data_IF_571148407719
#
_entry.id   IF_571148407719
#
_cell.length_a   1.000
_cell.length_b   1.000
_cell.length_c   1.000
_cell.angle_alpha   90.00
_cell.angle_beta   90.00
_cell.angle_gamma   90.00
#
_symmetry.space_group_name_H-M   'P 1'
#
loop_
_entity.id
_entity.type
_entity.pdbx_description
1 polymer ?
#
# COMPACT_ATOMS: atom_id res chain seq x y z
N UNK A 1 50.29 -38.25 -5.51
CA UNK A 1 48.64 -37.49 -5.24
C UNK A 1 48.49 -38.55 -4.40
N UNK A 2 48.14 -38.03 -2.86
CA UNK A 2 47.58 -38.58 -1.67
C UNK A 2 46.21 -38.53 -2.01
N UNK A 3 45.62 -40.10 -2.09
CA UNK A 3 43.72 -40.42 -2.20
C UNK A 3 43.72 -40.21 -0.77
N UNK A 4 42.43 -39.88 -0.51
CA UNK A 4 41.56 -39.88 1.04
C UNK A 4 41.26 -41.28 1.18
N UNK A 5 41.33 -41.97 2.16
CA UNK A 5 40.63 -43.04 2.82
C UNK A 5 38.99 -43.42 2.19
N UNK A 6 38.45 -44.46 2.13
CA UNK A 6 37.02 -44.73 1.06
C UNK A 6 36.26 -44.75 2.46
N UNK A 7 35.71 -43.53 1.49
CA UNK A 7 34.62 -42.58 3.19
C UNK A 7 34.61 -41.35 3.68
N UNK A 8 35.65 -40.85 3.52
CA UNK A 8 35.66 -38.98 4.14
C UNK A 8 35.39 -38.55 2.51
N UNK A 9 34.13 -37.26 2.12
CA UNK A 9 33.97 -36.06 1.97
C UNK A 9 34.82 -35.14 2.12
N UNK A 10 35.92 -35.00 1.43
CA UNK A 10 37.07 -33.46 2.12
C UNK A 10 35.87 -32.33 1.49
N UNK A 11 35.45 -31.67 2.39
CA UNK A 11 34.21 -30.25 2.01
C UNK A 11 35.69 -29.03 1.86
N UNK A 12 36.83 -29.26 3.06
CA UNK A 12 38.10 -28.16 2.60
C UNK A 12 38.92 -29.05 3.60
N UNK A 13 40.57 -29.13 2.89
CA UNK A 13 41.52 -29.41 3.43
C UNK A 13 42.23 -28.52 3.81
N UNK A 14 43.28 -28.63 4.92
CA UNK A 14 44.09 -27.30 5.41
C UNK A 14 45.52 -28.43 5.97
N UNK A 15 46.49 -28.11 5.90
CA UNK A 15 47.95 -28.38 5.59
C UNK A 15 48.26 -28.22 7.30
N UNK A 16 48.58 -28.62 8.08
CA UNK A 16 48.95 -28.54 9.23
C UNK A 16 50.41 -28.94 9.41
N UNK A 17 51.34 -28.33 9.14
CA UNK A 17 52.75 -29.24 9.42
C UNK A 17 52.97 -30.22 9.03
N UNK A 18 53.06 -31.42 9.33
CA UNK A 18 53.39 -32.91 8.58
C UNK A 18 51.72 -33.20 8.65
N UNK A 19 50.77 -32.62 8.93
CA UNK A 19 49.56 -33.19 9.19
C UNK A 19 48.42 -32.82 8.23
N UNK A 20 47.65 -33.72 7.97
CA UNK A 20 46.19 -32.98 6.92
C UNK A 20 44.66 -33.03 7.99
N UNK A 21 44.40 -32.09 7.66
CA UNK A 21 43.09 -31.45 8.01
C UNK A 21 42.25 -31.47 7.58
N UNK A 22 41.05 -32.63 7.39
CA UNK A 22 40.26 -32.43 6.54
C UNK A 22 38.28 -32.45 7.46
N UNK A 23 38.14 -31.24 7.13
CA UNK A 23 36.74 -30.87 7.03
C UNK A 23 35.66 -31.66 6.51
N UNK A 24 34.57 -31.96 7.53
CA UNK A 24 33.47 -32.92 6.79
C UNK A 24 32.48 -32.37 6.62
N UNK A 25 31.71 -32.08 5.53
CA UNK A 25 30.32 -31.41 5.67
C UNK A 25 29.77 -32.30 7.12
N UNK A 26 28.69 -31.23 7.81
CA UNK A 26 28.19 -32.30 9.04
C UNK A 26 28.49 -32.21 10.27
N UNK A 27 30.02 -32.43 10.45
CA UNK A 27 30.89 -32.66 12.09
C UNK A 27 30.99 -31.58 12.43
N UNK A 28 31.36 -31.02 13.86
CA UNK A 28 32.28 -29.84 14.03
C UNK A 28 33.66 -30.61 14.44
N UNK A 29 33.69 -31.96 14.34
CA UNK A 29 35.03 -32.59 14.49
C UNK A 29 36.02 -32.32 13.10
N UNK A 30 37.00 -32.22 13.43
CA UNK A 30 37.79 -32.24 12.49
C UNK A 30 38.71 -33.05 12.40
N UNK A 31 38.99 -33.90 11.31
CA UNK A 31 39.66 -35.29 10.98
C UNK A 31 40.91 -34.75 10.63
N UNK A 32 41.62 -35.75 11.64
CA UNK A 32 43.62 -35.40 11.15
C UNK A 32 44.33 -36.50 10.44
N UNK A 33 45.14 -36.33 9.67
CA UNK A 33 45.52 -37.83 8.93
C UNK A 33 47.12 -37.68 8.96
N UNK A 34 48.08 -38.36 9.31
CA UNK A 34 49.40 -37.99 9.77
C UNK A 34 49.99 -38.26 7.71
N UNK A 35 51.49 -38.59 7.97
CA UNK A 35 52.59 -38.49 6.86
C UNK A 35 51.84 -39.99 5.99
N UNK A 36 51.56 -40.94 6.93
CA UNK A 36 51.33 -41.93 6.07
C UNK A 36 50.04 -42.36 5.79
N UNK A 37 49.15 -41.11 5.96
CA UNK A 37 47.51 -41.57 5.43
C UNK A 37 46.43 -42.06 6.36
N UNK A 38 47.06 -42.65 7.46
CA UNK A 38 46.62 -43.39 8.34
C UNK A 38 45.74 -42.02 9.34
N UNK A 39 44.68 -42.32 9.63
CA UNK A 39 43.33 -41.79 10.59
C UNK A 39 43.71 -41.45 12.00
N UNK A 40 44.63 -40.11 12.35
CA UNK A 40 44.48 -39.94 14.20
C UNK A 40 43.16 -39.67 14.38
N UNK A 41 42.93 -39.37 16.44
CA UNK A 41 42.41 -39.00 16.71
C UNK A 41 41.72 -37.55 16.61
N UNK A 42 40.67 -38.13 16.01
CA UNK A 42 39.89 -36.28 15.70
C UNK A 42 39.69 -35.18 16.82
N UNK A 43 40.61 -34.26 15.70
CA UNK A 43 40.46 -32.91 16.55
C UNK A 43 38.92 -32.40 17.61
N UNK A 44 38.71 -32.48 18.24
CA UNK A 44 37.45 -31.87 18.88
C UNK A 44 38.53 -30.90 19.92
N UNK A 45 38.03 -29.16 19.32
CA UNK A 45 38.75 -28.28 20.19
C UNK A 45 37.06 -27.82 20.77
N UNK A 46 37.35 -27.03 22.16
CA UNK A 46 36.10 -26.43 22.92
C UNK A 46 36.40 -24.86 21.96
N UNK A 47 36.96 -24.61 21.70
CA UNK A 47 36.85 -23.37 20.77
C UNK A 47 36.03 -23.02 20.08
N UNK A 48 36.09 -24.39 18.61
CA UNK A 48 35.51 -24.44 17.17
C UNK A 48 33.85 -24.54 17.58
N UNK A 49 33.92 -25.60 19.26
CA UNK A 49 32.38 -25.73 19.46
C UNK A 49 31.40 -24.52 20.16
N UNK A 50 32.74 -23.15 20.63
CA UNK A 50 32.07 -22.33 21.12
C UNK A 50 31.90 -21.48 20.16
N UNK A 51 32.69 -21.30 18.77
CA UNK A 51 32.67 -20.26 17.97
C UNK A 51 30.96 -21.00 16.89
N UNK A 52 30.93 -22.11 17.03
CA UNK A 52 29.88 -22.78 16.43
C UNK A 52 28.43 -22.19 17.19
N UNK A 53 28.88 -22.59 18.06
CA UNK A 53 27.51 -22.07 19.51
C UNK A 53 27.41 -20.60 19.45
N UNK A 54 28.44 -19.54 18.87
CA UNK A 54 28.41 -18.43 19.23
C UNK A 54 27.56 -18.28 17.43
N UNK A 55 28.04 -18.79 16.38
CA UNK A 55 27.53 -18.37 14.70
C UNK A 55 25.61 -18.83 14.76
N UNK A 56 25.82 -19.84 15.50
CA UNK A 56 24.03 -20.38 15.86
C UNK A 56 23.13 -19.52 16.99
N UNK A 57 23.97 -19.19 17.92
CA UNK A 57 23.38 -18.21 18.46
C UNK A 57 22.62 -16.40 17.97
N UNK A 58 24.14 -16.14 17.10
CA UNK A 58 23.62 -14.88 16.13
C UNK A 58 22.47 -15.40 14.98
N UNK A 59 22.73 -16.67 14.33
CA UNK A 59 21.63 -16.65 13.86
C UNK A 59 20.01 -17.14 13.82
N UNK A 60 20.11 -17.91 14.79
CA UNK A 60 18.76 -17.84 15.75
C UNK A 60 18.08 -16.34 15.86
N UNK A 61 19.20 -14.99 16.86
CA UNK A 61 18.83 -14.29 17.03
C UNK A 61 18.28 -13.25 15.95
N UNK A 62 19.15 -13.46 15.28
CA UNK A 62 18.95 -12.65 13.68
C UNK A 62 16.88 -13.10 13.20
N UNK A 63 16.65 -14.37 13.27
CA UNK A 63 16.00 -15.20 13.16
C UNK A 63 14.58 -14.40 13.84
N UNK A 64 14.95 -14.70 15.11
CA UNK A 64 13.88 -14.16 16.46
C UNK A 64 13.19 -12.52 16.13
N UNK A 65 14.46 -12.03 15.78
CA UNK A 65 14.72 -9.90 15.65
C UNK A 65 13.57 -10.42 14.48
N UNK A 66 13.66 -10.98 13.51
CA UNK A 66 13.14 -10.81 12.11
C UNK A 66 11.29 -11.52 12.49
N UNK A 67 11.39 -12.26 13.05
CA UNK A 67 10.25 -12.73 13.51
C UNK A 67 9.18 -11.68 14.46
N UNK A 68 9.90 -11.26 15.47
CA UNK A 68 9.40 -10.24 16.09
C UNK A 68 9.33 -8.89 15.44
N UNK A 69 10.44 -8.54 14.52
CA UNK A 69 10.04 -7.34 13.94
C UNK A 69 8.69 -7.01 12.86
N UNK A 70 8.09 -8.72 12.29
CA UNK A 70 7.15 -8.99 11.21
C UNK A 70 6.22 -9.06 12.65
N UNK A 71 6.10 -9.06 13.24
CA UNK A 71 4.92 -9.53 14.14
C UNK A 71 4.29 -7.79 14.36
N UNK A 72 5.75 -7.17 14.94
CA UNK A 72 5.24 -5.47 15.27
C UNK A 72 4.54 -4.96 14.31
N UNK A 73 5.25 -5.43 12.82
CA UNK A 73 4.79 -4.62 11.43
C UNK A 73 3.01 -5.54 11.45
N UNK A 74 3.20 -6.47 11.87
CA UNK A 74 1.40 -6.51 11.64
C UNK A 74 0.65 -6.40 12.91
N UNK A 75 1.02 -6.06 14.18
CA UNK A 75 0.22 -5.64 15.02
C UNK A 75 0.04 -4.19 14.94
N UNK A 76 0.77 -3.43 14.20
CA UNK A 76 0.71 -2.25 14.10
C UNK A 76 0.14 -1.53 12.48
N UNK A 77 -0.42 -2.71 11.57
CA UNK A 77 -1.22 -2.82 10.51
C UNK A 77 -2.65 -3.17 11.33
N UNK A 78 -2.79 -4.02 11.76
CA UNK A 78 -3.75 -4.33 13.10
C UNK A 78 -4.54 -2.67 13.81
N UNK A 79 -3.40 -2.30 14.48
CA UNK A 79 -3.81 -1.42 15.07
C UNK A 79 -4.42 -0.20 14.26
N UNK A 80 -3.59 -0.08 13.03
CA UNK A 80 -3.76 1.25 12.54
C UNK A 80 -5.68 0.75 11.91
N UNK A 81 -5.58 -0.24 10.96
CA UNK A 81 -7.03 -0.74 10.83
C UNK A 81 -8.40 -0.66 12.01
N UNK A 82 -7.70 -0.84 13.06
CA UNK A 82 -9.12 -0.78 14.18
C UNK A 82 -8.65 0.75 14.62
N UNK A 83 -8.02 1.30 14.86
CA UNK A 83 -7.91 2.89 14.60
C UNK A 83 -8.73 3.54 13.66
N UNK A 84 -8.39 3.29 12.08
CA UNK A 84 -8.96 3.59 11.51
C UNK A 84 -10.54 3.57 11.06
N UNK A 85 -11.05 2.22 11.62
CA UNK A 85 -12.57 1.69 11.92
C UNK A 85 -13.04 2.59 12.70
N UNK A 86 -12.44 2.88 14.10
CA UNK A 86 -13.26 3.57 15.17
C UNK A 86 -12.99 4.91 14.74
N UNK A 87 -12.35 5.55 14.00
CA UNK A 87 -12.26 6.75 13.50
C UNK A 87 -13.73 6.81 12.47
N UNK A 88 -13.63 6.11 11.33
CA UNK A 88 -14.76 6.05 10.71
C UNK A 88 -16.25 6.05 11.41
N UNK A 89 -16.32 4.93 12.49
CA UNK A 89 -17.52 5.32 13.46
C UNK A 89 -17.63 6.62 13.67
N UNK A 90 -16.58 7.23 14.25
CA UNK A 90 -16.88 8.81 14.97
C UNK A 90 -17.27 9.74 14.16
N UNK A 91 -16.34 9.50 12.32
CA UNK A 91 -17.11 10.25 11.41
C UNK A 91 -18.58 10.70 11.04
N UNK A 92 -19.31 9.26 11.17
CA UNK A 92 -20.70 8.82 10.91
C UNK A 92 -21.77 9.39 11.82
N UNK A 93 -20.99 8.98 13.35
CA UNK A 93 -21.59 9.63 14.03
C UNK A 93 -21.66 11.55 13.92
N UNK A 94 -20.75 12.14 13.80
CA UNK A 94 -20.58 13.23 13.56
C UNK A 94 -20.60 14.28 12.22
N UNK A 95 -21.35 13.71 11.39
CA UNK A 95 -21.68 14.10 9.81
C UNK A 95 -22.71 15.22 10.27
N UNK A 96 -22.81 16.04 11.10
CA UNK A 96 -23.39 17.35 11.21
C UNK A 96 -23.41 17.64 9.39
N UNK A 97 -24.59 17.90 9.09
CA UNK A 97 -24.39 18.21 7.62
C UNK A 97 -24.38 19.94 7.79
N UNK A 98 -23.12 19.96 7.10
CA UNK A 98 -22.73 21.41 7.09
C UNK A 98 -23.36 21.70 5.75
N UNK A 99 -24.65 22.26 6.02
CA UNK A 99 -25.55 23.12 4.93
C UNK A 99 -24.52 24.60 5.18
N UNK A 100 -23.77 25.14 4.33
CA UNK A 100 -23.06 25.73 4.64
C UNK A 100 -22.80 26.56 2.55
N UNK A 101 -23.47 27.66 2.38
CA UNK A 101 -23.07 28.47 1.23
C UNK A 101 -24.07 28.80 0.14
N UNK A 102 -25.14 27.42 0.39
CA UNK A 102 -26.13 28.08 -0.55
C UNK A 102 -28.02 27.98 -0.59
N UNK A 103 -28.21 28.54 -0.97
CA UNK A 103 -29.62 28.71 -0.29
C UNK A 103 -30.66 27.63 -0.18
N UNK A 104 -31.14 27.48 0.82
CA UNK A 104 -31.67 26.30 1.63
C UNK A 104 -32.70 25.33 0.16
N UNK A 105 -32.35 24.00 0.66
CA UNK A 105 -33.15 22.89 -0.67
C UNK A 105 -33.92 22.37 -0.16
N UNK A 106 -34.88 23.25 0.83
CA UNK A 106 -35.95 23.18 0.95
C UNK A 106 -37.42 23.90 0.71
N UNK A 107 -36.63 24.93 -0.40
CA UNK A 107 -37.71 25.66 -1.16
C UNK A 107 -36.92 24.79 -2.66
N UNK A 108 -37.99 23.70 -2.82
CA UNK A 108 -37.78 23.31 -4.21
C UNK A 108 -36.97 22.05 -4.21
N UNK A 109 -36.38 21.55 -2.94
CA UNK A 109 -35.71 19.86 -3.19
C UNK A 109 -36.54 18.88 -4.36
N UNK A 110 -38.08 19.09 -4.13
CA UNK A 110 -39.04 17.97 -5.19
C UNK A 110 -38.51 18.35 -6.74
N UNK A 111 -38.40 19.61 -6.73
CA UNK A 111 -37.59 19.80 -8.42
C UNK A 111 -36.70 19.44 -9.05
N UNK A 112 -35.86 18.97 -8.04
CA UNK A 112 -34.30 18.44 -8.54
C UNK A 112 -34.20 17.03 -9.01
N UNK A 113 -34.22 17.21 -10.25
CA UNK A 113 -33.63 15.65 -10.55
C UNK A 113 -32.36 15.20 -10.23
N UNK A 114 -32.50 14.23 -9.24
CA UNK A 114 -30.80 13.61 -8.85
C UNK A 114 -30.48 12.37 -10.33
N UNK A 115 -29.19 12.46 -10.42
CA UNK A 115 -28.34 11.35 -11.50
C UNK A 115 -28.35 10.10 -10.44
N UNK A 116 -28.46 9.20 -10.83
CA UNK A 116 -28.60 7.62 -9.98
C UNK A 116 -27.02 7.51 -9.65
N UNK A 117 -26.49 7.17 -8.84
CA UNK A 117 -24.89 6.18 -8.72
C UNK A 117 -24.95 4.98 -9.56
N UNK A 118 -23.75 4.69 -9.44
CA UNK A 118 -23.20 3.57 -10.02
C UNK A 118 -23.67 2.65 -9.81
N UNK A 119 -24.41 1.74 -9.68
CA UNK A 119 -25.21 0.61 -9.49
C UNK A 119 -24.14 -0.59 -8.70
N UNK A 120 -23.38 -0.78 -9.43
CA UNK A 120 -21.74 -1.63 -9.48
C UNK A 120 -20.91 -1.04 -8.39
N UNK A 121 -20.82 0.50 -7.88
CA UNK A 121 -19.66 0.90 -7.98
C UNK A 121 -18.66 0.01 -6.86
N UNK A 122 -19.85 0.02 -5.45
CA UNK A 122 -18.86 -0.46 -4.22
C UNK A 122 -18.42 -2.16 -5.01
N UNK A 123 -19.16 -2.61 -5.35
CA UNK A 123 -18.88 -4.42 -5.70
C UNK A 123 -17.51 -3.75 -6.64
N UNK A 124 -17.16 -2.98 -7.76
CA UNK A 124 -16.11 -2.84 -8.36
C UNK A 124 -14.56 -2.61 -7.51
N UNK A 125 -15.06 -1.53 -6.46
CA UNK A 125 -14.24 -1.29 -5.74
C UNK A 125 -13.95 -2.59 -4.54
N UNK A 126 -14.81 -3.36 -4.49
CA UNK A 126 -14.40 -4.27 -3.43
C UNK A 126 -13.69 -5.36 -4.45
N UNK A 127 -14.09 -5.49 -5.50
CA UNK A 127 -13.24 -6.23 -6.49
C UNK A 127 -11.30 -6.07 -6.74
N UNK A 128 -11.38 -4.42 -6.95
CA UNK A 128 -10.10 -4.20 -6.67
C UNK A 128 -9.46 -4.39 -5.76
N UNK A 129 -9.83 -3.92 -4.46
CA UNK A 129 -9.48 -4.30 -3.27
C UNK A 129 -8.89 -6.00 -3.09
N UNK A 130 -10.03 -6.44 -3.15
CA UNK A 130 -8.80 -8.22 -3.38
C UNK A 130 -8.10 -8.42 -4.66
N UNK A 131 -8.38 -8.39 -5.78
CA UNK A 131 -7.12 -8.18 -6.78
C UNK A 131 -6.05 -7.55 -6.20
N UNK A 132 -5.67 -6.56 -5.57
CA UNK A 132 -4.45 -5.57 -5.17
C UNK A 132 -4.07 -6.55 -3.72
N UNK A 133 -5.31 -7.00 -3.27
CA UNK A 133 -4.44 -7.82 -2.31
C UNK A 133 -4.16 -9.13 -2.42
N UNK A 134 -4.46 -9.71 -3.23
CA UNK A 134 -4.45 -10.80 -3.60
C UNK A 134 -2.50 -10.67 -4.12
N UNK A 135 -2.26 -9.85 -5.38
CA UNK A 135 -0.94 -9.40 -6.29
C UNK A 135 -0.17 -8.80 -5.08
N UNK A 136 -0.83 -7.90 -4.13
CA UNK A 136 0.18 -7.88 -2.71
C UNK A 136 0.70 -9.03 -1.94
N UNK A 137 0.10 -9.70 -1.21
CA UNK A 137 0.34 -10.79 -1.25
C UNK A 137 1.35 -12.12 -2.01
N UNK A 138 1.13 -12.09 -3.25
CA UNK A 138 1.94 -12.89 -4.01
C UNK A 138 3.52 -12.08 -3.68
N UNK A 139 3.41 -10.99 -4.42
CA UNK A 139 4.77 -9.90 -4.08
C UNK A 139 5.47 -9.80 -3.03
N UNK A 140 4.68 -9.91 -2.03
CA UNK A 140 5.35 -10.32 -0.54
C UNK A 140 6.04 -12.02 -0.39
N UNK A 141 5.24 -12.75 -0.92
CA UNK A 141 5.90 -14.45 -0.98
C UNK A 141 7.25 -14.32 -2.11
N UNK A 142 6.97 -14.00 -2.94
CA UNK A 142 8.16 -13.50 -3.85
C UNK A 142 9.38 -13.26 -3.28
N UNK A 143 9.28 -12.29 -2.78
CA UNK A 143 10.35 -11.19 -2.36
C UNK A 143 10.96 -11.89 -0.72
N UNK A 144 9.68 -12.85 0.03
CA UNK A 144 10.70 -13.85 0.97
C UNK A 144 11.29 -14.91 0.34
N UNK A 145 10.66 -15.51 -1.13
CA UNK A 145 11.43 -16.94 -1.54
C UNK A 145 12.80 -16.04 -2.26
N UNK A 146 12.65 -14.74 -2.64
CA UNK A 146 14.15 -14.98 -2.99
C UNK A 146 15.04 -14.33 -2.14
N UNK A 147 14.61 -13.97 -0.61
CA UNK A 147 15.83 -14.17 0.33
C UNK A 147 16.28 -12.33 0.19
N UNK A 148 15.08 -11.51 0.12
CA UNK A 148 15.16 -9.95 -0.23
C UNK A 148 15.90 -9.39 1.46
N UNK A 149 16.72 -8.38 1.99
CA UNK A 149 16.85 -8.09 2.75
C UNK A 149 15.68 -7.62 3.81
N UNK A 150 15.97 -7.41 5.34
CA UNK A 150 15.22 -6.74 5.61
C UNK A 150 14.62 -5.55 5.50
N UNK A 151 15.19 -4.59 5.40
CA UNK A 151 15.03 -2.85 4.58
C UNK A 151 14.66 -3.07 3.24
N UNK A 152 14.76 -4.26 2.47
CA UNK A 152 14.06 -3.63 0.86
C UNK A 152 12.75 -4.51 1.58
N UNK A 153 12.39 -5.55 2.12
CA UNK A 153 10.66 -5.78 2.48
C UNK A 153 10.23 -4.88 3.56
N UNK A 154 10.94 -4.39 4.36
CA UNK A 154 9.68 -2.95 4.82
C UNK A 154 9.41 -2.23 3.44
N UNK A 155 10.64 -1.83 2.63
CA UNK A 155 10.61 -0.30 2.00
C UNK A 155 9.05 -1.52 0.68
N UNK A 156 9.51 -2.65 0.24
CA UNK A 156 8.31 -3.19 -0.15
C UNK A 156 6.75 -3.07 -0.01
N UNK A 157 6.58 -2.95 1.79
CA UNK A 157 5.65 -3.17 2.67
C UNK A 157 4.83 -1.75 2.85
N UNK A 158 5.81 -0.57 2.62
CA UNK A 158 5.47 0.58 3.19
C UNK A 158 4.64 0.93 1.41
N UNK A 159 5.21 0.48 0.51
CA UNK A 159 5.03 0.74 -0.91
C UNK A 159 3.43 0.39 -0.86
N UNK A 160 3.39 -0.86 -0.82
CA UNK A 160 2.45 -1.60 -1.08
C UNK A 160 1.49 -0.93 -0.07
N UNK A 161 1.47 -0.64 0.85
CA UNK A 161 0.32 0.28 2.26
C UNK A 161 -0.11 1.73 1.40
N UNK A 162 0.54 2.37 0.85
CA UNK A 162 -0.29 3.61 0.06
C UNK A 162 -1.45 3.45 -0.67
N UNK A 163 -1.09 2.66 -2.02
CA UNK A 163 -2.44 2.28 -2.48
C UNK A 163 -3.42 1.38 -1.77
N UNK A 164 -3.16 0.27 -0.53
CA UNK A 164 -4.28 -0.03 0.14
C UNK A 164 -4.95 0.77 0.81
N UNK A 165 -4.30 2.16 1.35
CA UNK A 165 -4.86 2.70 2.35
C UNK A 165 -5.86 3.62 1.00
N UNK A 166 -5.06 4.29 0.15
CA UNK A 166 -6.15 5.04 -0.63
C UNK A 166 -7.18 4.49 -1.47
N UNK A 167 -7.61 2.71 -1.18
CA UNK A 167 -8.14 2.19 -2.17
C UNK A 167 -9.40 2.19 -0.93
N UNK A 168 -8.89 1.74 0.44
CA UNK A 168 -9.72 2.01 1.77
C UNK A 168 -10.50 3.59 2.03
N UNK A 169 -9.94 4.31 1.66
CA UNK A 169 -10.20 5.69 1.49
C UNK A 169 -11.32 5.50 0.40
N UNK A 170 -10.86 5.33 -0.49
CA UNK A 170 -12.36 5.37 -1.70
C UNK A 170 -12.92 4.65 -1.56
N UNK A 171 -13.22 3.70 -0.75
CA UNK A 171 -14.21 2.80 -0.47
C UNK A 171 -15.32 3.67 1.06
N UNK A 172 -14.56 3.95 1.57
CA UNK A 172 -14.77 4.74 3.28
C UNK A 172 -15.52 6.26 2.43
N UNK A 173 -15.36 6.88 1.39
CA UNK A 173 -15.95 8.18 1.07
C UNK A 173 -17.15 8.09 0.42
N UNK A 174 -17.91 8.78 0.73
CA UNK A 174 -18.45 9.03 0.10
C UNK A 174 -18.93 9.42 -1.53
N UNK A 175 -19.63 9.53 -2.65
CA UNK A 175 -18.70 10.31 -4.09
C UNK A 175 -19.61 11.54 -4.44
N UNK A 176 -20.43 11.95 -3.36
CA UNK A 176 -20.73 13.27 -3.65
C UNK A 176 -22.64 12.97 -4.41
N UNK A 177 -23.31 14.50 -4.80
CA UNK A 177 -24.37 14.03 -5.59
C UNK A 177 -24.20 15.02 -6.97
N UNK A 178 -25.11 14.99 -7.70
CA UNK A 178 -25.32 15.74 -8.79
C UNK A 178 -26.67 15.36 -9.44
N UNK A 179 -27.53 16.69 -9.02
CA UNK A 179 -28.72 17.08 -9.54
C UNK A 179 -28.68 18.14 -10.60
N UNK A 180 -29.68 18.07 -11.86
CA UNK A 180 -30.19 19.44 -12.21
C UNK A 180 -31.44 19.94 -11.65
N UNK A 181 -31.91 21.37 -11.72
CA UNK A 181 -33.10 21.55 -11.95
C UNK A 181 -33.74 22.74 -13.00
N UNK A 182 -33.87 22.49 -13.92
CA UNK A 182 -34.34 23.34 -15.33
C UNK A 182 -32.44 23.24 -15.79
N UNK A 183 -32.18 24.40 -16.16
CA UNK A 183 -30.86 24.48 -17.12
C UNK A 183 -29.61 24.96 -15.10
N UNK A 184 -30.02 24.73 -14.12
CA UNK A 184 -29.51 24.43 -13.47
C UNK A 184 -28.75 23.75 -12.39
N UNK A 185 -27.64 23.31 -12.33
CA UNK A 185 -26.88 22.28 -11.97
C UNK A 185 -26.44 22.32 -10.85
N UNK A 186 -26.88 21.20 -9.56
CA UNK A 186 -26.53 20.86 -7.83
C UNK A 186 -25.74 20.36 -8.16
N UNK A 187 -24.74 20.17 -6.86
CA UNK A 187 -23.35 19.42 -6.75
C UNK A 187 -23.75 19.32 -5.51
N UNK A 188 -23.56 18.50 -4.96
CA UNK A 188 -22.80 18.62 -2.67
C UNK A 188 -21.79 17.18 -3.30
N UNK A 189 -21.20 17.40 -2.58
CA UNK A 189 -19.54 17.01 -2.43
C UNK A 189 -19.51 15.72 -1.66
N UNK A 190 -18.40 14.90 -1.21
CA UNK A 190 -18.44 13.89 0.04
C UNK A 190 -18.71 14.10 1.35
N UNK A 191 -18.84 15.35 1.49
CA UNK A 191 -18.95 16.32 3.37
C UNK A 191 -20.39 16.95 3.02
N UNK A 192 -21.04 17.01 2.27
CA UNK A 192 -22.23 17.08 1.82
C UNK A 192 -22.68 18.67 1.91
N UNK A 193 -21.94 19.14 1.63
CA UNK A 193 -21.45 20.78 1.10
C UNK A 193 -22.50 20.60 -0.18
N UNK A 194 -22.81 21.73 -0.45
CA UNK A 194 -23.94 21.74 -1.94
C UNK A 194 -23.83 23.25 -1.91
N UNK A 195 -24.11 23.53 -3.90
CA UNK A 195 -24.04 24.25 -4.50
C UNK A 195 -24.77 24.38 -5.48
N UNK A 196 -25.51 25.39 -6.05
CA UNK A 196 -25.99 25.72 -7.53
C UNK A 196 -25.68 26.55 -8.17
N UNK A 197 -25.12 26.34 -9.42
CA UNK A 197 -25.19 27.32 -10.33
C UNK A 197 -25.08 26.91 -11.80
N UNK A 198 -24.80 27.90 -12.80
CA UNK A 198 -25.02 27.37 -14.60
C UNK A 198 -24.38 28.47 -14.95
N UNK A 199 -24.08 27.79 -16.21
CA UNK A 199 -23.39 28.53 -17.16
C UNK A 199 -21.85 28.65 -16.91
N UNK A 200 -21.03 30.09 -16.39
CA UNK A 200 -20.25 30.21 -16.18
C UNK A 200 -19.44 29.81 -14.64
N UNK A 201 -20.54 29.94 -13.70
CA UNK A 201 -20.08 29.69 -12.48
C UNK A 201 -19.58 27.71 -12.24
N UNK A 202 -20.37 27.23 -13.35
CA UNK A 202 -19.77 25.86 -14.00
C UNK A 202 -18.34 25.38 -14.20
N UNK A 203 -17.21 25.04 -13.19
CA UNK A 203 -16.11 24.68 -13.89
C UNK A 203 -15.93 23.15 -14.33
N UNK A 204 -15.43 22.51 -14.99
CA UNK A 204 -16.05 21.27 -15.38
C UNK A 204 -14.01 20.49 -16.26
N UNK A 205 -13.78 19.41 -15.63
CA UNK A 205 -12.72 18.86 -16.52
C UNK A 205 -12.66 17.43 -16.49
N UNK A 206 -12.67 16.97 -17.48
CA UNK A 206 -12.13 15.32 -17.75
C UNK A 206 -13.69 14.16 -16.72
N UNK A 207 -13.19 14.10 -15.63
CA UNK A 207 -14.19 13.31 -14.85
C UNK A 207 -14.44 14.13 -13.41
N UNK A 208 -14.25 15.44 -13.30
CA UNK A 208 -14.84 16.33 -12.24
C UNK A 208 -15.44 17.41 -12.60
N UNK A 209 -16.62 17.83 -11.94
CA UNK A 209 -17.56 18.90 -12.23
C UNK A 209 -17.44 19.79 -10.84
N UNK A 210 -17.42 20.80 -10.85
CA UNK A 210 -17.00 22.03 -9.94
C UNK A 210 -18.17 23.08 -9.65
N UNK A 211 -18.88 23.41 -8.46
CA UNK A 211 -19.17 24.94 -8.47
C UNK A 211 -18.74 25.46 -7.22
N UNK A 212 -17.89 26.65 -7.29
CA UNK A 212 -17.24 27.58 -6.18
C UNK A 212 -16.20 26.35 -5.84
N UNK A 213 -16.17 26.25 -4.13
CA UNK A 213 -15.94 25.10 -3.72
C UNK A 213 -16.27 23.50 -3.64
N UNK A 214 -17.56 23.39 -4.13
CA UNK A 214 -17.57 21.94 -4.16
C UNK A 214 -17.25 21.13 -5.71
N UNK A 215 -16.28 20.39 -5.49
CA UNK A 215 -16.17 19.26 -6.22
C UNK A 215 -16.56 18.01 -6.54
N UNK A 216 -17.06 17.53 -7.41
CA UNK A 216 -17.60 16.17 -7.42
C UNK A 216 -17.33 15.37 -8.76
N UNK A 217 -16.68 13.96 -8.09
CA UNK A 217 -15.79 13.32 -9.07
C UNK A 217 -16.87 12.48 -9.82
N UNK A 218 -17.58 12.54 -11.39
CA UNK A 218 -18.02 11.95 -11.80
C UNK A 218 -18.15 10.80 -12.38
N UNK A 219 -17.14 10.39 -12.63
CA UNK A 219 -16.42 9.32 -12.51
C UNK A 219 -15.56 8.89 -13.73
N UNK A 220 -14.42 7.61 -13.85
CA UNK A 220 -13.94 6.94 -15.32
C UNK A 220 -14.65 5.80 -15.28
N UNK A 221 -14.40 5.52 -16.63
CA UNK A 221 -13.83 3.90 -17.21
C UNK A 221 -13.76 3.00 -16.25
N UNK A 222 -12.99 3.17 -15.30
CA UNK A 222 -12.54 2.28 -14.18
C UNK A 222 -13.33 2.07 -12.75
N UNK A 223 -13.52 3.64 -12.95
CA UNK A 223 -13.90 3.86 -11.48
C UNK A 223 -15.55 4.68 -11.59
N UNK A 224 -16.49 4.23 -12.26
CA UNK A 224 -17.86 5.33 -12.28
C UNK A 224 -17.99 6.07 -10.78
N UNK A 225 -18.74 7.09 -10.70
CA UNK A 225 -19.21 7.04 -9.45
C UNK A 225 -20.87 7.27 -10.09
N UNK A 226 -21.05 7.91 -10.75
CA UNK A 226 -22.58 7.86 -11.36
C UNK A 226 -23.00 7.22 -12.47
N UNK A 227 -24.07 6.89 -12.76
CA UNK A 227 -24.75 5.76 -14.16
C UNK A 227 -24.00 7.16 -15.66
N UNK A 228 -23.43 6.63 -16.60
CA UNK A 228 -22.53 7.13 -17.39
C UNK A 228 -23.39 7.90 -18.64
N UNK A 229 -24.63 6.98 -19.33
CA UNK A 229 -25.91 7.47 -19.84
C UNK A 229 -26.45 8.85 -19.23
N UNK A 230 -26.68 8.47 -17.77
CA UNK A 230 -27.52 10.04 -17.07
C UNK A 230 -26.78 10.83 -16.78
N UNK A 231 -25.27 11.15 -16.96
CA UNK A 231 -24.28 12.09 -17.00
C UNK A 231 -24.41 12.46 -18.28
N UNK A 232 -24.10 11.52 -19.98
CA UNK A 232 -24.47 12.55 -20.54
C UNK A 232 -25.28 13.00 -21.18
N UNK A 233 -26.63 12.50 -20.65
CA UNK A 233 -27.74 13.00 -21.58
C UNK A 233 -28.72 14.18 -20.35
N UNK A 234 -28.30 14.24 -18.81
CA UNK A 234 -28.46 15.09 -18.00
C UNK A 234 -27.42 16.11 -17.88
N UNK A 235 -26.07 15.71 -17.56
CA UNK A 235 -25.30 16.83 -16.76
C UNK A 235 -24.36 17.26 -18.01
N UNK A 236 -23.93 16.50 -18.89
CA UNK A 236 -23.12 17.04 -19.66
C UNK A 236 -23.49 18.19 -20.37
N UNK A 237 -24.79 18.60 -21.25
CA UNK A 237 -24.95 19.68 -21.71
C UNK A 237 -25.21 21.17 -21.02
N UNK A 238 -25.17 20.70 -19.78
CA UNK A 238 -25.28 21.98 -18.84
C UNK A 238 -23.58 22.02 -18.36
N UNK A 239 -23.07 21.18 -18.41
CA UNK A 239 -21.56 21.44 -17.75
C UNK A 239 -21.03 22.33 -18.90
N UNK A 240 -20.89 21.19 -20.20
CA UNK A 240 -20.34 22.47 -21.68
C UNK A 240 -20.95 23.83 -21.48
N UNK A 241 -21.64 24.35 -21.00
CA UNK A 241 -21.86 25.97 -20.89
C UNK A 241 -21.03 26.09 -19.90
N UNK A 242 -20.58 25.40 -19.04
CA UNK A 242 -19.42 26.28 -17.79
C UNK A 242 -17.69 26.18 -18.66
N UNK A 243 -16.90 26.82 -17.82
CA UNK A 243 -15.72 26.94 -18.38
C UNK A 243 -14.95 25.63 -18.06
N UNK A 244 -14.08 25.22 -18.76
CA UNK A 244 -13.61 24.20 -18.79
C UNK A 244 -12.00 24.55 -18.52
N UNK A 245 -11.55 23.94 -17.44
CA UNK A 245 -10.68 24.24 -16.18
C UNK A 245 -8.72 23.40 -16.14
N UNK A 246 -7.90 24.28 -16.16
CA UNK A 246 -6.48 23.64 -16.02
C UNK A 246 -6.17 22.26 -15.27
N UNK A 247 -5.11 21.52 -15.33
CA UNK A 247 -5.36 20.51 -14.32
C UNK A 247 -4.63 21.03 -12.96
N UNK A 248 -3.87 22.34 -13.24
CA UNK A 248 -3.17 23.03 -11.61
C UNK A 248 -4.82 23.72 -10.94
N UNK A 249 -5.54 24.17 -11.42
CA UNK A 249 -6.61 24.44 -11.21
C UNK A 249 -7.81 23.32 -10.46
N UNK A 250 -7.82 22.17 -10.87
CA UNK A 250 -8.29 20.61 -10.29
C UNK A 250 -7.60 20.54 -9.53
N UNK A 251 -6.44 20.26 -9.23
CA UNK A 251 -5.32 19.81 -8.29
C UNK A 251 -5.64 21.00 -6.70
N UNK A 252 -5.14 22.05 -7.19
CA UNK A 252 -5.50 23.05 -5.61
C UNK A 252 -7.13 22.86 -5.00
N UNK A 253 -8.06 22.50 -6.04
CA UNK A 253 -9.44 22.33 -5.56
C UNK A 253 -9.44 21.25 -4.90
N UNK A 254 -9.28 19.88 -5.67
CA UNK A 254 -9.15 18.89 -4.87
C UNK A 254 -8.17 18.65 -3.63
N UNK A 255 -7.22 19.31 -3.26
CA UNK A 255 -6.29 19.60 -2.55
C UNK A 255 -7.14 20.15 -0.88
N UNK A 256 -7.91 21.60 -1.48
CA UNK A 256 -8.59 22.74 -0.39
C UNK A 256 -9.74 22.07 -0.53
N UNK A 257 -10.35 21.13 -0.84
CA UNK A 257 -11.80 20.48 -0.76
C UNK A 257 -11.37 19.02 -0.04
N UNK A 258 -9.90 18.56 0.33
CA UNK A 258 -9.70 17.74 1.10
C UNK A 258 -9.93 15.84 0.15
N UNK A 259 -10.35 16.09 -1.16
CA UNK A 259 -11.10 15.42 -1.71
C UNK A 259 -10.11 13.95 -1.44
N UNK A 260 -10.89 12.81 -1.53
CA UNK A 260 -10.97 11.59 -1.22
C UNK A 260 -9.55 10.89 -2.30
N UNK A 261 -9.70 11.57 -3.78
CA UNK A 261 -8.65 10.91 -4.67
C UNK A 261 -7.64 11.95 -4.39
N UNK A 262 -7.78 13.19 -3.83
CA UNK A 262 -6.28 13.75 -3.66
C UNK A 262 -5.06 13.58 -2.23
N UNK A 263 -6.23 13.10 -1.27
CA UNK A 263 -6.09 12.51 -0.31
C UNK A 263 -5.45 11.16 -0.64
N UNK A 264 -5.99 10.54 -1.14
CA UNK A 264 -5.07 9.09 -1.36
C UNK A 264 -3.67 8.90 -2.47
N UNK A 265 -4.08 10.37 -3.54
CA UNK A 265 -2.79 10.26 -4.24
C UNK A 265 -1.85 10.49 -3.44
N UNK A 266 -1.94 11.03 -2.30
CA UNK A 266 -0.89 11.88 -1.54
C UNK A 266 -0.46 11.01 -0.33
N UNK A 267 -1.22 10.37 -0.04
CA UNK A 267 -0.93 9.00 0.91
C UNK A 267 -0.19 7.71 0.16
N UNK A 268 -0.32 7.36 -1.25
CA UNK A 268 0.67 6.73 -1.95
C UNK A 268 2.01 7.31 -2.34
N UNK A 269 1.72 8.68 -2.63
CA UNK A 269 3.64 9.44 -2.97
C UNK A 269 3.88 9.60 -1.61
N UNK A 270 3.72 9.73 -0.49
CA UNK A 270 4.40 9.44 0.84
C UNK A 270 5.01 8.23 1.36
N UNK A 271 4.10 7.26 1.15
CA UNK A 271 4.56 6.08 1.14
C UNK A 271 5.73 5.60 -0.19
N UNK A 272 5.12 5.61 -1.32
CA UNK A 272 6.28 5.75 -2.18
C UNK A 272 7.67 6.28 -2.26
N UNK A 273 7.91 7.59 -1.44
CA UNK A 273 8.88 8.54 -1.26
C UNK A 273 9.45 7.52 0.49
N UNK A 274 9.16 7.25 1.30
CA UNK A 274 9.02 6.30 2.53
C UNK A 274 10.35 5.01 1.73
N UNK A 275 9.13 4.34 1.11
CA UNK A 275 10.15 3.11 0.61
C UNK A 275 11.33 3.66 -0.19
N UNK A 276 11.38 5.03 -1.24
CA UNK A 276 12.55 4.81 -1.84
C UNK A 276 13.57 4.99 -0.83
N UNK A 277 13.42 6.61 0.56
CA UNK A 277 14.34 6.55 1.59
C UNK A 277 14.46 5.27 2.39
N UNK A 278 14.34 4.63 2.37
CA UNK A 278 14.24 2.94 2.95
C UNK A 278 15.62 2.32 2.15
N UNK A 279 14.86 2.04 0.96
CA UNK A 279 15.86 1.53 0.22
C UNK A 279 17.28 2.11 -0.22
N UNK A 280 17.25 3.77 0.09
CA UNK A 280 18.54 4.71 -0.11
C UNK A 280 19.60 4.31 1.05
N UNK A 281 19.19 3.71 1.83
CA UNK A 281 19.83 3.70 3.60
C UNK A 281 21.04 3.16 2.96
N UNK A 282 22.18 3.05 3.34
CA UNK A 282 23.38 2.00 2.90
C UNK A 282 23.23 0.78 4.00
N UNK A 283 23.06 -0.18 3.35
CA UNK A 283 23.19 -1.45 3.91
C UNK A 283 24.13 -1.74 4.40
N UNK A 284 23.98 -1.95 6.09
CA UNK A 284 24.85 -2.59 7.49
C UNK A 284 24.36 -4.12 6.89
N UNK A 285 25.48 -4.70 5.76
CA UNK A 285 25.71 -5.97 5.93
C UNK A 285 26.16 -6.64 6.88
#
# INVERSE_FOLDING_TARGET
RATLPSGAVAGQLAAWGKRLLVRQPGSISLLKYNEQGDAEAPLTSTLLTALVAEQTRRASLELLAWRAGLALAVLALVASCCLAAVYRIRCQVYTSSREQGAVPLDQGADDISWVAPAANRQQRLSLLARSYAVLALAAIMVAVGLGVSALQLAALLVALAGPAFALLLLQGSDYGHIGTRGDVLVLADHQGVYHLGSGSRVHYRSHFLMIDDVTVFIGSRWLPAFEPTAIVAQVAPLARRGIYVDRKFLATRLLQGRHPLALGTGIILACACGALALLSLPGMG
#
